data_IF_852646719217
#
_entry.id   IF_852646719217
#
_cell.length_a   1.000
_cell.length_b   1.000
_cell.length_c   1.000
_cell.angle_alpha   90.00
_cell.angle_beta   90.00
_cell.angle_gamma   90.00
#
_symmetry.space_group_name_H-M   'P 1'
#
loop_
_entity.id
_entity.type
_entity.pdbx_description
1 polymer ?
#
# COMPACT_ATOMS: atom_id res chain seq x y z
N UNK A 1 63.72 -37.42 47.24
CA UNK A 1 62.12 -36.49 47.22
C UNK A 1 61.50 -37.51 46.69
N UNK A 2 60.33 -38.59 46.81
CA UNK A 2 59.93 -39.08 46.07
C UNK A 2 58.18 -38.55 45.77
N UNK A 3 58.23 -38.31 44.08
CA UNK A 3 56.86 -37.67 43.19
C UNK A 3 55.69 -38.05 44.58
N UNK A 4 54.92 -37.41 45.31
CA UNK A 4 53.24 -37.33 45.26
C UNK A 4 52.79 -38.02 44.14
N UNK A 5 52.13 -39.15 43.79
CA UNK A 5 51.11 -39.95 43.14
C UNK A 5 50.18 -39.28 43.34
N UNK A 6 49.69 -38.29 42.32
CA UNK A 6 48.41 -37.56 42.56
C UNK A 6 47.20 -38.61 41.92
N UNK A 7 46.80 -38.98 42.95
CA UNK A 7 45.36 -40.02 42.94
C UNK A 7 44.89 -39.88 41.79
N UNK A 8 44.16 -40.80 40.86
CA UNK A 8 43.53 -40.75 39.52
C UNK A 8 41.81 -40.33 40.46
N UNK A 9 41.12 -39.16 40.02
CA UNK A 9 40.16 -39.08 40.65
C UNK A 9 38.98 -40.73 40.26
N UNK A 10 38.38 -40.80 41.05
CA UNK A 10 37.55 -42.44 40.95
C UNK A 10 36.69 -41.78 39.57
N UNK A 11 36.33 -42.91 38.69
CA UNK A 11 35.53 -42.42 37.70
C UNK A 11 34.26 -42.50 37.56
N UNK A 12 34.09 -43.25 38.75
CA UNK A 12 32.12 -43.32 39.28
C UNK A 12 31.73 -42.43 40.42
N UNK A 13 32.72 -41.66 40.46
CA UNK A 13 32.38 -40.53 41.39
C UNK A 13 32.18 -39.06 40.41
N UNK A 14 33.54 -39.52 40.04
CA UNK A 14 33.18 -38.19 38.32
C UNK A 14 32.06 -38.35 37.53
N UNK A 15 31.48 -39.53 37.44
CA UNK A 15 30.30 -39.66 36.69
C UNK A 15 28.94 -39.04 37.43
N UNK A 16 29.12 -39.40 38.57
CA UNK A 16 27.91 -39.01 39.71
C UNK A 16 27.91 -37.61 39.62
N UNK A 17 28.94 -36.84 40.55
CA UNK A 17 29.13 -35.42 40.16
C UNK A 17 28.78 -34.78 38.44
N UNK A 18 29.26 -35.54 37.23
CA UNK A 18 28.59 -34.76 36.28
C UNK A 18 27.52 -34.94 35.74
N UNK A 19 26.16 -36.51 36.79
CA UNK A 19 25.18 -36.06 36.65
C UNK A 19 24.44 -35.29 36.99
N UNK A 20 25.12 -35.15 38.65
CA UNK A 20 24.22 -34.34 39.57
C UNK A 20 24.45 -32.86 38.76
N UNK A 21 25.72 -32.41 38.56
CA UNK A 21 25.82 -31.05 37.99
C UNK A 21 24.83 -30.91 37.01
N UNK A 22 24.55 -31.68 35.87
CA UNK A 22 23.55 -31.89 34.89
C UNK A 22 22.58 -31.43 35.01
N UNK A 23 21.94 -32.27 36.21
CA UNK A 23 20.84 -32.17 37.19
C UNK A 23 20.44 -30.61 37.77
N UNK A 24 21.54 -30.25 38.20
CA UNK A 24 21.34 -28.92 38.67
C UNK A 24 21.25 -28.02 37.55
N UNK A 25 22.23 -28.32 36.89
CA UNK A 25 21.97 -26.74 35.66
C UNK A 25 20.70 -27.00 34.77
N UNK A 26 19.92 -28.52 34.86
CA UNK A 26 18.88 -28.20 34.58
C UNK A 26 17.45 -27.26 35.30
N UNK A 27 17.77 -27.53 36.55
CA UNK A 27 17.04 -27.47 37.52
C UNK A 27 17.00 -25.97 36.81
N UNK A 28 18.50 -25.21 37.60
CA UNK A 28 18.83 -23.55 37.61
C UNK A 28 18.22 -23.10 36.36
N UNK A 29 18.11 -23.90 34.73
CA UNK A 29 17.70 -23.44 33.47
C UNK A 29 16.08 -23.00 33.60
N UNK A 30 15.69 -24.05 34.19
CA UNK A 30 13.86 -23.84 34.38
C UNK A 30 13.59 -23.24 35.54
N UNK A 31 14.71 -23.22 36.86
CA UNK A 31 14.01 -21.64 37.36
C UNK A 31 13.81 -20.68 36.79
N UNK A 32 15.14 -20.15 36.09
CA UNK A 32 15.49 -19.19 34.97
C UNK A 32 14.10 -18.97 34.82
N UNK A 33 13.87 -20.02 33.66
CA UNK A 33 13.33 -19.34 32.34
C UNK A 33 11.52 -19.53 33.06
N UNK A 34 11.22 -19.89 34.35
CA UNK A 34 10.09 -19.88 35.15
C UNK A 34 9.90 -18.15 35.49
N UNK A 35 10.89 -17.94 36.11
CA UNK A 35 11.42 -16.48 36.81
C UNK A 35 11.01 -15.12 35.24
N UNK A 36 11.65 -15.64 34.04
CA UNK A 36 11.47 -14.69 33.24
C UNK A 36 10.14 -14.95 32.70
N UNK A 37 9.23 -16.05 31.85
CA UNK A 37 8.28 -15.91 32.52
C UNK A 37 7.30 -15.21 33.16
N UNK A 38 7.60 -15.51 34.61
CA UNK A 38 6.63 -14.89 35.73
C UNK A 38 6.93 -13.14 35.43
N UNK A 39 8.02 -13.01 35.71
CA UNK A 39 8.46 -11.22 35.25
C UNK A 39 7.46 -10.92 34.26
N UNK A 40 8.16 -11.25 32.71
CA UNK A 40 7.31 -11.24 31.12
C UNK A 40 5.88 -10.83 31.61
N UNK A 41 4.77 -12.03 32.40
CA UNK A 41 3.72 -12.28 32.35
C UNK A 41 3.04 -11.28 33.34
N UNK A 42 4.05 -10.31 34.54
CA UNK A 42 3.35 -9.84 35.62
C UNK A 42 3.92 -8.42 34.81
N UNK A 43 4.39 -8.12 34.40
CA UNK A 43 4.69 -7.06 33.42
C UNK A 43 3.72 -6.52 32.24
N UNK A 44 3.53 -7.63 31.82
CA UNK A 44 2.37 -7.84 30.56
C UNK A 44 0.99 -7.24 31.14
N UNK A 45 0.44 -7.73 32.15
CA UNK A 45 -0.59 -7.54 32.82
C UNK A 45 -0.61 -6.61 33.41
N UNK A 46 0.12 -5.92 33.94
CA UNK A 46 0.23 -4.79 34.83
C UNK A 46 0.05 -3.44 33.62
N UNK A 47 0.95 -3.57 32.72
CA UNK A 47 1.18 -2.90 31.40
C UNK A 47 -0.48 -2.26 30.75
N UNK A 48 -0.47 -1.13 30.66
CA UNK A 48 -1.43 -0.01 30.36
C UNK A 48 -1.67 -0.46 28.92
N UNK A 49 -3.18 -1.26 28.69
CA UNK A 49 -3.44 -1.50 27.13
C UNK A 49 -3.76 -0.41 26.05
N UNK A 50 -3.37 -0.47 24.77
CA UNK A 50 -3.44 0.49 24.12
C UNK A 50 -4.37 -0.10 22.57
N UNK A 51 -5.42 1.05 22.57
CA UNK A 51 -7.05 0.69 21.10
C UNK A 51 -5.88 0.63 19.57
N UNK A 52 -4.92 1.30 19.67
CA UNK A 52 -4.32 1.91 18.45
C UNK A 52 -2.83 1.74 18.62
N UNK A 53 -2.01 0.99 17.55
CA UNK A 53 -0.44 0.81 17.73
C UNK A 53 -0.55 1.93 15.81
N UNK A 54 0.33 3.57 16.77
CA UNK A 54 1.03 4.39 15.88
C UNK A 54 2.06 3.63 14.92
N UNK A 55 2.55 2.91 15.16
CA UNK A 55 4.20 2.44 14.00
C UNK A 55 3.24 1.33 13.20
N UNK A 56 2.36 0.72 13.53
CA UNK A 56 1.68 -0.22 12.74
C UNK A 56 0.42 0.13 12.33
N UNK A 57 0.20 1.17 12.14
CA UNK A 57 -0.91 2.01 11.46
C UNK A 57 -2.23 1.30 11.59
N UNK A 58 -2.54 0.21 12.62
CA UNK A 58 -3.97 -0.17 13.07
C UNK A 58 -4.12 -0.40 14.44
N UNK A 59 -5.80 -1.09 14.72
CA UNK A 59 -6.57 -1.05 15.69
C UNK A 59 -6.02 -2.38 16.42
N UNK A 60 -5.52 -2.23 17.59
CA UNK A 60 -4.81 -3.75 18.26
C UNK A 60 -5.67 -4.14 18.85
N UNK A 61 -5.85 -5.73 18.52
CA UNK A 61 -6.88 -6.56 19.24
C UNK A 61 -7.53 -6.52 20.75
N UNK A 62 -8.05 -6.48 21.05
CA UNK A 62 -8.46 -6.26 22.50
C UNK A 62 -9.08 -7.56 22.83
N UNK A 63 -8.91 -7.90 24.25
CA UNK A 63 -9.04 -8.96 25.20
C UNK A 63 -10.71 -9.85 25.06
N UNK A 64 -10.40 -11.10 24.61
CA UNK A 64 -12.02 -10.64 24.14
C UNK A 64 -12.62 -11.56 25.43
N UNK A 65 -13.65 -11.41 25.49
CA UNK A 65 -15.09 -11.49 27.09
C UNK A 65 -15.13 -13.70 26.65
N UNK A 66 -14.93 -14.03 27.37
CA UNK A 66 -15.06 -15.61 27.13
C UNK A 66 -16.99 -16.17 27.67
N UNK A 67 -16.96 -16.68 26.39
CA UNK A 67 -18.37 -16.99 25.59
C UNK A 67 -18.32 -18.44 25.89
N UNK A 68 -19.28 -19.74 25.74
CA UNK A 68 -19.58 -20.56 26.04
C UNK A 68 -19.38 -21.12 24.46
N UNK A 69 -19.82 -20.20 23.72
CA UNK A 69 -19.59 -20.70 22.28
C UNK A 69 -18.07 -19.89 21.64
N UNK A 70 -18.15 -19.26 21.49
CA UNK A 70 -16.63 -19.04 21.83
C UNK A 70 -15.50 -19.40 22.37
N UNK A 71 -15.47 -20.60 23.22
CA UNK A 71 -14.23 -21.20 23.59
C UNK A 71 -14.63 -22.93 22.82
N UNK A 72 -16.07 -23.15 22.74
CA UNK A 72 -16.38 -24.26 22.04
C UNK A 72 -15.76 -24.27 20.23
N UNK A 73 -15.79 -23.21 19.50
CA UNK A 73 -15.29 -22.74 18.19
C UNK A 73 -13.91 -22.41 18.01
N UNK A 74 -12.94 -22.03 19.43
CA UNK A 74 -11.83 -22.06 19.24
C UNK A 74 -11.73 -20.60 19.29
N UNK A 75 -12.56 -19.78 18.30
CA UNK A 75 -12.14 -18.19 18.79
C UNK A 75 -11.81 -17.25 19.34
N UNK A 76 -12.11 -18.02 21.04
CA UNK A 76 -11.81 -17.13 22.12
C UNK A 76 -10.36 -17.48 22.43
N UNK A 77 -9.48 -19.01 22.11
CA UNK A 77 -7.97 -18.93 22.26
C UNK A 77 -7.31 -18.42 20.78
N UNK A 78 -7.94 -18.11 19.94
CA UNK A 78 -7.26 -17.15 18.68
C UNK A 78 -6.99 -15.92 18.65
N UNK A 79 -8.41 -15.35 19.17
CA UNK A 79 -7.97 -13.76 20.36
C UNK A 79 -7.62 -13.59 21.11
N UNK A 80 -7.77 -14.80 21.98
CA UNK A 80 -6.75 -14.33 22.99
C UNK A 80 -5.36 -14.17 22.54
N UNK A 81 -4.86 -15.33 22.12
CA UNK A 81 -3.36 -14.80 21.85
C UNK A 81 -2.96 -13.91 20.47
N UNK A 82 -3.77 -13.43 19.82
CA UNK A 82 -3.97 -11.95 19.29
C UNK A 82 -3.96 -10.79 20.19
N UNK A 83 -4.71 -10.85 21.39
CA UNK A 83 -4.88 -10.05 21.97
C UNK A 83 -3.49 -9.79 22.67
N UNK A 84 -2.58 -10.88 23.26
CA UNK A 84 -1.64 -10.87 24.21
C UNK A 84 -0.48 -10.63 23.66
N UNK A 85 -0.58 -10.71 21.64
CA UNK A 85 0.34 -10.76 21.21
C UNK A 85 0.46 -8.99 20.62
N UNK A 86 -0.75 -8.41 20.88
CA UNK A 86 -0.67 -7.11 20.51
C UNK A 86 -0.82 -6.36 21.47
N UNK A 87 -1.06 -6.44 22.86
CA UNK A 87 -0.85 -6.10 24.15
C UNK A 87 0.34 -6.08 24.90
N UNK A 88 1.55 -6.81 24.18
CA UNK A 88 2.51 -7.59 24.64
C UNK A 88 3.51 -6.11 24.91
N UNK A 89 3.94 -5.53 26.21
CA UNK A 89 4.68 -4.62 26.39
C UNK A 89 5.69 -4.40 25.80
N UNK A 90 6.06 -3.17 25.60
CA UNK A 90 7.18 -2.85 24.52
C UNK A 90 6.77 -3.11 23.58
N UNK A 91 5.68 -3.46 23.02
CA UNK A 91 5.86 -4.63 21.12
C UNK A 91 6.41 -3.65 20.29
N UNK A 92 6.49 -2.55 20.04
CA UNK A 92 7.41 -2.10 19.20
C UNK A 92 8.97 -2.07 19.04
N UNK A 93 9.55 -2.20 20.06
CA UNK A 93 10.88 -2.59 20.80
C UNK A 93 11.37 -3.82 20.44
N UNK A 94 10.18 -4.65 20.63
CA UNK A 94 10.04 -6.03 20.12
C UNK A 94 10.32 -6.55 19.00
N UNK A 95 9.21 -5.77 17.76
CA UNK A 95 9.23 -5.82 16.22
C UNK A 95 10.86 -4.95 15.90
N UNK A 96 10.90 -3.75 16.39
CA UNK A 96 11.89 -3.47 15.64
C UNK A 96 13.52 -4.38 16.09
N UNK A 97 13.29 -4.81 17.45
CA UNK A 97 14.89 -5.83 17.80
C UNK A 97 15.01 -7.16 17.08
N UNK A 98 13.99 -7.74 16.78
CA UNK A 98 13.72 -9.11 15.92
C UNK A 98 14.06 -8.36 14.53
N UNK A 99 13.84 -7.36 14.05
CA UNK A 99 14.13 -7.05 12.30
C UNK A 99 15.14 -6.67 12.33
N UNK A 100 15.85 -5.80 13.47
CA UNK A 100 17.66 -6.11 13.33
C UNK A 100 18.16 -7.40 13.50
N UNK A 101 17.97 -7.85 14.15
CA UNK A 101 18.24 -9.32 14.28
C UNK A 101 18.54 -9.94 12.42
N UNK A 102 17.24 -10.11 12.25
CA UNK A 102 16.74 -10.54 10.69
C UNK A 102 17.87 -10.27 9.99
N UNK A 103 17.86 -8.86 9.64
CA UNK A 103 18.40 -8.18 9.22
C UNK A 103 20.09 -8.26 8.98
N UNK A 104 20.95 -8.57 10.39
CA UNK A 104 22.01 -9.30 10.89
C UNK A 104 22.18 -10.57 10.61
N UNK A 105 21.19 -11.21 10.52
CA UNK A 105 21.04 -12.78 9.94
C UNK A 105 21.34 -12.56 8.62
N UNK A 106 21.17 -11.73 7.57
CA UNK A 106 21.32 -11.40 6.00
C UNK A 106 19.55 -11.76 5.36
N UNK A 107 18.45 -11.57 6.30
CA UNK A 107 17.20 -11.45 5.52
C UNK A 107 17.00 -10.32 5.44
N UNK A 108 16.61 -9.67 4.11
CA UNK A 108 16.25 -8.54 3.45
C UNK A 108 14.11 -8.79 2.98
N UNK A 109 13.68 -9.40 3.59
CA UNK A 109 12.49 -9.44 3.92
C UNK A 109 11.73 -9.37 5.17
N UNK A 110 11.17 -8.49 5.34
CA UNK A 110 9.99 -8.09 6.65
C UNK A 110 8.53 -8.31 5.60
N UNK A 111 7.84 -9.41 6.67
CA UNK A 111 6.41 -9.06 6.41
C UNK A 111 6.07 -9.24 5.13
N UNK A 112 6.57 -9.66 4.14
CA UNK A 112 6.23 -9.67 2.63
C UNK A 112 6.11 -8.21 1.98
N UNK A 113 7.81 -7.86 2.67
CA UNK A 113 7.96 -6.07 2.06
C UNK A 113 9.76 -6.66 2.01
N UNK A 114 10.37 -6.14 0.83
CA UNK A 114 11.73 -6.34 0.48
C UNK A 114 12.14 -4.83 0.88
N UNK A 115 13.58 -5.37 1.95
CA UNK A 115 14.57 -4.27 2.43
C UNK A 115 15.63 -3.93 1.12
N UNK A 116 14.93 -2.83 0.79
CA UNK A 116 16.21 -2.41 -0.91
C UNK A 116 17.37 -1.71 -0.74
N UNK A 117 17.75 -1.27 -1.51
CA UNK A 117 18.83 -0.33 -1.61
C UNK A 117 17.93 0.84 -1.77
N UNK A 118 19.03 2.06 -1.23
CA UNK A 118 18.91 3.40 -1.07
C UNK A 118 17.70 3.44 -0.06
N UNK A 119 17.16 2.68 1.04
CA UNK A 119 16.80 2.99 2.16
C UNK A 119 14.44 2.91 1.60
N UNK A 120 14.76 1.91 0.17
CA UNK A 120 13.55 1.39 -0.41
C UNK A 120 13.13 0.29 0.25
N UNK A 121 11.89 0.24 0.52
CA UNK A 121 10.73 -0.51 1.50
C UNK A 121 9.80 -1.02 -0.56
N UNK A 122 10.07 -2.59 -0.58
CA UNK A 122 9.08 -2.95 -1.94
C UNK A 122 8.30 -3.81 -1.70
N UNK A 123 7.06 -3.78 -2.02
CA UNK A 123 6.31 -4.71 -1.82
C UNK A 123 6.28 -6.16 -2.36
N UNK A 124 6.48 -7.79 -2.00
CA UNK A 124 6.63 -8.76 -2.75
C UNK A 124 5.32 -8.78 -3.61
N UNK A 125 6.20 -8.86 -5.21
CA UNK A 125 5.23 -8.95 -6.53
C UNK A 125 4.19 -10.13 -6.30
N UNK A 126 3.23 -10.35 -6.01
CA UNK A 126 2.56 -11.77 -6.45
C UNK A 126 2.10 -11.91 -7.65
N UNK A 127 1.38 -13.44 -7.77
CA UNK A 127 1.00 -13.33 -9.09
C UNK A 127 -0.41 -13.37 -9.51
N UNK A 128 -1.09 -12.57 -10.84
CA UNK A 128 -2.41 -11.94 -10.37
C UNK A 128 -3.12 -13.85 -10.43
N UNK A 129 -4.14 -13.37 -9.69
CA UNK A 129 -5.43 -14.71 -10.11
C UNK A 129 -6.14 -13.96 -11.78
N UNK A 130 -5.51 -15.60 -12.06
CA UNK A 130 -5.83 -14.91 -13.28
C UNK A 130 -7.86 -15.39 -13.23
N UNK A 131 -8.30 -15.51 -12.97
CA UNK A 131 -9.71 -16.00 -13.14
C UNK A 131 -10.20 -14.40 -13.00
N UNK A 132 -9.98 -13.72 -11.54
CA UNK A 132 -10.03 -12.44 -11.44
C UNK A 132 -9.69 -10.90 -12.42
N UNK A 133 -8.50 -11.75 -12.76
CA UNK A 133 -8.20 -10.44 -14.09
C UNK A 133 -8.91 -10.53 -15.45
N UNK A 134 -8.90 -12.73 -15.92
CA UNK A 134 -9.51 -12.48 -16.91
C UNK A 134 -11.26 -12.22 -16.73
N UNK A 135 -11.68 -11.69 -15.81
CA UNK A 135 -13.03 -11.33 -15.38
C UNK A 135 -13.31 -9.82 -15.76
N UNK A 136 -12.41 -9.11 -14.96
CA UNK A 136 -12.00 -7.46 -15.03
C UNK A 136 -11.85 -6.82 -16.30
N UNK A 137 -11.11 -7.71 -17.66
CA UNK A 137 -10.76 -7.20 -18.49
C UNK A 137 -11.70 -7.73 -19.42
N UNK A 138 -12.59 -9.13 -19.80
CA UNK A 138 -13.48 -8.99 -19.83
C UNK A 138 -14.85 -7.84 -19.51
N UNK A 139 -15.18 -7.46 -18.72
CA UNK A 139 -16.02 -6.73 -18.53
C UNK A 139 -15.47 -5.10 -19.15
N UNK A 140 -13.93 -5.13 -19.44
CA UNK A 140 -13.49 -3.66 -19.61
C UNK A 140 -13.64 -3.60 -21.29
N UNK A 141 -13.59 -4.56 -21.58
CA UNK A 141 -13.95 -5.41 -23.06
C UNK A 141 -14.99 -4.32 -23.27
N UNK A 142 -16.36 -5.33 -22.24
CA UNK A 142 -17.38 -5.05 -23.04
C UNK A 142 -17.81 -3.83 -23.14
N UNK A 143 -17.67 -3.48 -21.73
CA UNK A 143 -17.91 -1.99 -21.64
C UNK A 143 -17.36 -0.88 -22.73
N UNK A 144 -16.17 -1.23 -23.01
CA UNK A 144 -15.47 -0.09 -24.61
C UNK A 144 -16.44 -0.19 -25.82
N UNK A 145 -16.91 -1.62 -26.12
CA UNK A 145 -17.67 -2.03 -27.33
C UNK A 145 -18.89 -1.11 -27.32
N UNK A 146 -19.54 -1.44 -25.49
CA UNK A 146 -20.95 -0.54 -25.76
C UNK A 146 -20.91 0.84 -25.70
N UNK A 147 -20.15 1.59 -25.37
CA UNK A 147 -19.87 3.10 -25.36
C UNK A 147 -18.34 3.44 -26.35
N UNK A 148 -18.60 2.57 -28.10
CA UNK A 148 -17.90 3.42 -28.65
C UNK A 148 -17.56 4.42 -29.26
N UNK A 149 -19.00 5.36 -28.90
CA UNK A 149 -18.34 7.05 -28.88
C UNK A 149 -17.74 7.65 -27.89
N UNK A 150 -17.53 6.81 -27.08
CA UNK A 150 -16.59 8.19 -25.84
C UNK A 150 -15.03 7.86 -25.97
N UNK A 151 -14.43 8.63 -25.84
CA UNK A 151 -13.00 8.25 -25.63
C UNK A 151 -12.28 7.68 -24.15
N UNK A 152 -11.58 5.98 -24.72
CA UNK A 152 -11.18 5.28 -23.81
C UNK A 152 -10.05 5.37 -23.67
N UNK A 153 -9.29 5.39 -22.25
CA UNK A 153 -7.91 4.82 -22.20
C UNK A 153 -7.98 4.19 -20.49
N UNK A 154 -7.22 2.95 -20.74
CA UNK A 154 -6.73 2.40 -19.88
C UNK A 154 -5.11 2.26 -19.61
N UNK A 155 -4.85 3.11 -18.32
CA UNK A 155 -3.43 2.98 -17.80
C UNK A 155 -3.22 2.30 -16.53
N UNK A 156 -2.45 1.08 -16.72
CA UNK A 156 -2.38 0.48 -15.37
C UNK A 156 -1.02 0.84 -15.12
N UNK A 157 -0.95 0.87 -14.19
CA UNK A 157 0.72 1.41 -13.71
C UNK A 157 1.83 0.58 -13.24
N UNK A 158 2.87 0.13 -13.68
CA UNK A 158 3.69 -0.72 -12.72
C UNK A 158 3.75 -0.38 -10.97
N UNK A 159 3.97 -1.22 -10.44
CA UNK A 159 4.60 -1.15 -9.38
C UNK A 159 5.88 -0.77 -9.55
N UNK A 160 6.78 -0.17 -7.90
CA UNK A 160 8.40 -0.26 -7.65
C UNK A 160 8.76 -1.32 -8.06
N UNK A 161 8.62 -2.74 -7.54
CA UNK A 161 8.73 -4.02 -7.77
C UNK A 161 9.48 -4.05 -9.13
N UNK A 162 8.05 -3.91 -10.27
CA UNK A 162 8.46 -3.81 -11.37
C UNK A 162 9.45 -2.84 -12.13
N UNK A 163 9.25 -1.41 -11.56
CA UNK A 163 9.88 -0.12 -12.28
C UNK A 163 11.39 -0.34 -11.58
N UNK A 164 11.92 -0.90 -10.49
CA UNK A 164 12.82 -0.21 -9.60
C UNK A 164 13.42 -1.92 -9.24
N UNK A 165 13.88 -2.39 -10.26
CA UNK A 165 13.91 -4.27 -10.47
C UNK A 165 15.28 -4.16 -9.78
N UNK A 166 16.24 -3.15 -9.99
CA UNK A 166 17.75 -3.01 -9.83
C UNK A 166 18.19 -2.88 -8.51
N UNK A 167 16.61 -2.46 -7.53
CA UNK A 167 16.54 -2.13 -6.14
C UNK A 167 16.31 -3.33 -5.66
N UNK A 168 16.23 -4.35 -5.73
CA UNK A 168 15.58 -5.36 -5.15
C UNK A 168 16.73 -6.17 -4.48
N UNK A 169 16.00 -7.18 -3.85
CA UNK A 169 17.84 -7.78 -3.07
C UNK A 169 18.22 -8.86 -3.63
N UNK A 170 19.84 -9.35 -3.68
CA UNK A 170 20.11 -9.68 -4.77
C UNK A 170 19.33 -11.26 -4.57
N UNK A 171 19.01 -12.07 -5.72
CA UNK A 171 18.28 -12.74 -5.94
C UNK A 171 16.95 -13.12 -5.54
N UNK A 172 16.65 -11.83 -5.00
CA UNK A 172 14.67 -11.58 -4.64
C UNK A 172 13.94 -12.76 -5.22
N UNK A 173 13.05 -13.44 -5.10
CA UNK A 173 11.59 -13.74 -5.85
C UNK A 173 10.93 -12.98 -6.39
N UNK A 174 10.97 -12.20 -7.60
CA UNK A 174 10.08 -11.11 -8.40
C UNK A 174 9.07 -12.10 -9.32
N UNK A 175 8.10 -12.16 -9.06
CA UNK A 175 6.80 -12.03 -10.02
C UNK A 175 6.92 -11.64 -11.67
N UNK A 176 7.23 -11.99 -12.61
CA UNK A 176 7.65 -10.48 -14.21
C UNK A 176 6.25 -9.89 -14.04
N UNK A 177 6.10 -8.91 -13.31
CA UNK A 177 4.56 -8.44 -13.72
C UNK A 177 5.04 -7.41 -15.23
N UNK A 178 5.78 -7.30 -15.80
CA UNK A 178 6.36 -6.64 -17.07
C UNK A 178 5.52 -7.73 -17.90
N UNK A 179 5.52 -8.89 -17.95
CA UNK A 179 4.63 -9.66 -18.84
C UNK A 179 3.49 -9.86 -18.35
N UNK A 180 2.83 -9.64 -17.39
CA UNK A 180 1.41 -9.45 -17.11
C UNK A 180 0.88 -8.33 -17.75
N UNK A 181 1.65 -6.84 -17.60
CA UNK A 181 1.25 -5.93 -18.15
C UNK A 181 1.00 -5.78 -19.88
N UNK A 182 2.35 -6.55 -20.20
CA UNK A 182 2.16 -7.13 -21.50
C UNK A 182 0.99 -7.44 -21.96
N UNK A 183 0.53 -8.66 -21.31
CA UNK A 183 -0.29 -9.36 -21.37
C UNK A 183 -2.06 -8.74 -21.87
N UNK A 184 -2.22 -7.67 -20.31
CA UNK A 184 -3.29 -7.01 -20.36
C UNK A 184 -3.32 -5.90 -21.46
N UNK A 185 -2.20 -5.32 -21.92
CA UNK A 185 -2.21 -3.73 -22.95
C UNK A 185 -2.68 -5.09 -24.26
N UNK A 186 -1.86 -5.90 -24.72
CA UNK A 186 -2.72 -7.17 -25.96
C UNK A 186 -3.70 -6.97 -25.97
N UNK A 187 -4.23 -7.11 -24.34
CA UNK A 187 -5.87 -7.80 -24.24
C UNK A 187 -6.88 -6.05 -24.39
N UNK A 188 -6.41 -5.64 -24.40
CA UNK A 188 -7.28 -3.72 -24.26
C UNK A 188 -6.88 -2.94 -25.23
N UNK A 189 -5.85 -3.02 -26.01
CA UNK A 189 -5.38 -1.83 -26.74
C UNK A 189 -6.94 -2.24 -28.14
N UNK A 190 -6.94 -3.51 -28.59
CA UNK A 190 -7.46 -3.47 -29.56
C UNK A 190 -8.80 -2.64 -29.62
N UNK A 191 -9.80 -1.95 -27.78
CA UNK A 191 -11.05 -1.91 -27.79
C UNK A 191 -10.79 -0.42 -27.12
N UNK A 192 -9.55 0.08 -26.89
CA UNK A 192 -9.70 1.67 -25.78
C UNK A 192 -8.03 2.18 -26.21
N UNK A 193 -7.97 3.42 -25.76
CA UNK A 193 -6.19 3.49 -26.15
C UNK A 193 -5.38 2.70 -24.46
N UNK A 194 -4.18 2.58 -25.07
CA UNK A 194 -3.56 1.96 -23.73
C UNK A 194 -2.34 2.75 -23.67
N UNK A 195 -2.09 3.61 -22.27
CA UNK A 195 -1.25 4.34 -21.84
C UNK A 195 -0.22 3.78 -20.70
N UNK A 196 0.75 2.69 -21.12
CA UNK A 196 2.29 2.72 -21.33
C UNK A 196 2.93 3.74 -20.47
N UNK A 197 2.96 3.51 -18.99
CA UNK A 197 3.76 5.03 -18.92
C UNK A 197 4.75 4.23 -18.11
N UNK A 198 5.83 2.72 -18.33
CA UNK A 198 6.79 2.04 -17.64
C UNK A 198 7.97 2.90 -17.90
N UNK A 199 8.68 3.19 -19.47
CA UNK A 199 9.15 3.77 -19.55
C UNK A 199 10.03 4.98 -19.50
N UNK A 200 8.51 6.18 -18.85
CA UNK A 200 8.63 7.48 -18.59
C UNK A 200 8.77 7.11 -17.01
N UNK A 201 8.46 6.19 -15.91
CA UNK A 201 8.72 5.81 -15.04
C UNK A 201 10.24 5.33 -14.96
N UNK A 202 10.87 4.67 -15.38
CA UNK A 202 11.99 4.36 -15.69
C UNK A 202 12.95 5.15 -15.75
N UNK A 203 12.99 6.03 -16.62
CA UNK A 203 13.58 6.90 -16.72
C UNK A 203 14.02 7.78 -15.65
N UNK A 204 13.14 7.92 -15.01
CA UNK A 204 13.02 8.85 -13.56
C UNK A 204 13.25 8.18 -12.36
N UNK A 205 13.71 6.92 -12.22
CA UNK A 205 13.74 6.20 -11.00
C UNK A 205 14.45 6.80 -10.14
N UNK A 206 15.88 7.19 -10.32
CA UNK A 206 17.01 8.58 -9.23
C UNK A 206 16.20 9.70 -8.89
N UNK A 207 15.32 10.18 -9.79
CA UNK A 207 14.54 11.64 -9.14
C UNK A 207 13.64 11.11 -8.15
N UNK A 208 12.67 10.53 -8.11
CA UNK A 208 12.29 9.69 -6.45
C UNK A 208 10.67 9.42 -7.27
N UNK A 209 10.59 8.69 -8.21
CA UNK A 209 9.03 8.54 -8.75
C UNK A 209 8.02 7.70 -8.16
N UNK A 210 8.64 6.86 -7.29
CA UNK A 210 8.39 6.16 -5.61
C UNK A 210 8.71 6.76 -4.66
N UNK A 211 7.25 6.43 -3.73
CA UNK A 211 7.90 6.64 -2.29
C UNK A 211 9.03 5.48 -1.74
N UNK A 212 9.44 6.15 -0.52
CA UNK A 212 11.02 5.01 -0.32
C UNK A 212 10.18 3.76 0.77
N UNK A 213 9.18 4.83 1.10
CA UNK A 213 8.13 3.77 2.48
C UNK A 213 6.63 3.44 2.17
N UNK A 214 6.29 3.82 1.23
CA UNK A 214 4.63 4.08 0.89
C UNK A 214 4.83 2.99 -0.68
N UNK A 215 3.62 2.83 -1.00
CA UNK A 215 3.67 1.63 -1.73
C UNK A 215 3.01 2.51 -3.19
N UNK A 216 2.65 3.89 -3.20
CA UNK A 216 2.24 4.98 -3.99
C UNK A 216 3.30 5.39 -5.21
N UNK A 217 3.52 5.58 -6.20
CA UNK A 217 4.31 6.55 -6.73
C UNK A 217 4.15 8.17 -5.98
N UNK A 218 4.99 8.81 -6.54
CA UNK A 218 5.19 10.65 -5.57
C UNK A 218 4.30 11.35 -6.96
N UNK A 219 3.96 12.51 -6.60
CA UNK A 219 3.20 13.10 -7.73
C UNK A 219 4.34 13.69 -8.69
N UNK A 220 5.54 13.30 -8.76
CA UNK A 220 6.70 13.51 -9.65
C UNK A 220 6.71 12.19 -10.57
N UNK A 221 6.48 11.06 -9.77
CA UNK A 221 6.07 9.95 -10.53
C UNK A 221 4.35 9.94 -11.61
N UNK A 222 3.65 10.58 -10.89
CA UNK A 222 2.58 10.77 -11.79
C UNK A 222 2.57 11.79 -12.69
N UNK A 223 3.44 12.92 -12.87
CA UNK A 223 3.53 13.87 -13.66
C UNK A 223 4.19 13.32 -14.67
N UNK A 224 5.48 12.31 -14.62
CA UNK A 224 5.85 11.60 -15.61
C UNK A 224 5.15 10.86 -16.35
N UNK A 225 3.98 9.76 -16.00
CA UNK A 225 2.86 9.22 -16.21
C UNK A 225 1.97 10.40 -16.74
N UNK A 226 1.29 11.39 -16.54
CA UNK A 226 0.62 12.67 -17.10
C UNK A 226 1.48 12.90 -18.50
N UNK A 227 2.37 13.20 -18.75
CA UNK A 227 3.54 13.91 -19.92
C UNK A 227 3.49 12.56 -20.86
N UNK A 228 3.95 11.35 -20.67
CA UNK A 228 3.67 10.02 -21.42
C UNK A 228 2.13 9.63 -21.84
N UNK A 229 1.01 10.25 -21.32
CA UNK A 229 -0.52 9.99 -21.82
C UNK A 229 -1.35 10.89 -22.52
N UNK A 230 -0.56 12.44 -22.26
CA UNK A 230 -1.14 13.58 -22.95
C UNK A 230 -2.17 13.58 -23.84
N UNK A 231 -1.47 13.05 -24.91
CA UNK A 231 -1.79 13.00 -26.24
C UNK A 231 -2.70 11.86 -26.63
N UNK A 232 -2.57 10.68 -25.79
CA UNK A 232 -3.63 9.91 -25.34
C UNK A 232 -4.75 10.12 -24.88
N UNK A 233 -4.68 10.87 -24.17
CA UNK A 233 -6.17 11.63 -23.26
C UNK A 233 -6.45 12.72 -23.91
N UNK A 234 -6.12 13.04 -25.11
CA UNK A 234 -6.36 14.34 -26.25
C UNK A 234 -6.31 15.65 -25.54
N UNK A 235 -5.29 15.43 -24.63
CA UNK A 235 -4.32 16.90 -24.38
C UNK A 235 -3.09 17.21 -25.25
N UNK A 236 -3.48 18.21 -25.85
CA UNK A 236 -2.64 18.60 -27.32
C UNK A 236 -1.50 19.71 -26.88
N UNK A 237 -1.95 20.55 -25.81
CA UNK A 237 -0.90 21.27 -24.93
C UNK A 237 -0.87 21.07 -23.50
N UNK A 238 -0.08 20.27 -23.46
CA UNK A 238 0.11 19.80 -21.59
C UNK A 238 0.80 21.12 -21.48
N UNK A 239 0.30 21.81 -19.93
CA UNK A 239 1.30 22.59 -18.94
C UNK A 239 2.21 22.13 -18.48
N UNK A 240 3.42 22.27 -18.99
CA UNK A 240 5.00 21.98 -18.45
C UNK A 240 5.42 22.56 -17.35
N UNK A 241 4.86 23.92 -16.97
CA UNK A 241 5.22 25.15 -15.85
C UNK A 241 4.45 24.39 -14.95
N UNK A 242 5.31 24.39 -13.26
CA UNK A 242 4.30 23.96 -12.62
C UNK A 242 5.39 24.72 -11.16
N UNK A 243 4.64 25.36 -10.08
CA UNK A 243 4.78 25.51 -9.00
C UNK A 243 4.80 24.52 -8.16
N UNK A 244 5.94 23.70 -7.43
CA UNK A 244 5.63 22.95 -6.61
C UNK A 244 5.73 23.08 -5.37
N UNK A 245 4.82 23.08 -4.41
CA UNK A 245 5.15 22.76 -2.99
C UNK A 245 4.93 21.89 -2.35
N UNK A 246 5.91 21.99 -1.33
CA UNK A 246 5.98 20.64 -0.37
C UNK A 246 5.31 20.51 0.72
N UNK A 247 4.00 19.89 0.73
CA UNK A 247 3.13 19.78 1.52
C UNK A 247 3.97 19.66 3.26
N UNK A 248 4.29 18.44 3.12
CA UNK A 248 5.32 17.93 4.37
C UNK A 248 6.31 17.47 3.88
N UNK A 249 7.80 17.36 4.64
CA UNK A 249 8.81 16.06 4.50
C UNK A 249 8.97 15.10 5.25
N UNK A 250 7.87 14.90 5.92
CA UNK A 250 7.98 13.89 7.14
C UNK A 250 6.89 12.54 6.83
N UNK A 251 6.98 12.41 5.63
CA UNK A 251 5.90 11.13 5.20
C UNK A 251 6.60 9.87 5.67
N UNK A 252 5.99 9.32 6.18
CA UNK A 252 6.76 7.93 6.19
C UNK A 252 4.90 6.99 6.20
N UNK A 253 5.09 6.27 4.94
CA UNK A 253 4.11 5.62 4.34
C UNK A 253 3.75 4.05 5.34
N UNK A 254 2.94 3.19 4.57
CA UNK A 254 2.16 2.15 4.83
C UNK A 254 3.23 1.07 4.85
N UNK A 255 4.17 1.45 4.29
CA UNK A 255 5.21 0.02 4.05
C UNK A 255 6.47 -0.50 5.17
N UNK A 256 6.47 1.06 5.63
CA UNK A 256 7.37 0.96 6.94
C UNK A 256 5.99 0.83 7.94
N UNK A 257 5.01 0.84 8.26
CA UNK A 257 4.19 0.35 9.43
C UNK A 257 3.53 -1.47 9.04
N UNK A 258 3.50 -1.75 7.56
CA UNK A 258 3.92 -3.31 7.38
C UNK A 258 4.99 -4.34 7.78
N UNK A 259 6.09 -3.76 7.30
CA UNK A 259 7.42 -4.31 7.42
C UNK A 259 7.59 -3.99 9.14
N UNK A 260 7.53 -2.90 9.63
CA UNK A 260 8.58 -2.62 11.28
C UNK A 260 9.94 -1.61 10.92
N UNK A 261 10.09 -1.35 9.30
CA UNK A 261 11.39 -0.88 8.90
C UNK A 261 11.00 0.43 9.03
N UNK A 262 11.39 1.37 10.35
CA UNK A 262 11.23 3.32 9.71
C UNK A 262 12.48 3.51 9.32
N UNK A 263 12.94 3.63 8.53
CA UNK A 263 14.42 4.10 7.66
C UNK A 263 13.94 5.37 7.25
N UNK A 264 13.04 5.90 7.26
CA UNK A 264 13.19 7.32 5.72
C UNK A 264 11.87 7.97 5.85
N UNK A 265 12.08 9.03 5.53
CA UNK A 265 10.76 9.83 5.46
C UNK A 265 10.73 10.95 4.35
N UNK A 266 9.71 10.67 3.41
CA UNK A 266 9.73 11.66 2.35
C UNK A 266 8.98 13.04 2.52
N UNK A 267 9.15 13.17 0.83
CA UNK A 267 8.58 14.67 0.64
C UNK A 267 6.97 14.07 0.22
N UNK A 268 5.91 14.79 0.28
CA UNK A 268 4.58 14.91 -0.37
C UNK A 268 4.82 16.25 -0.67
N UNK A 269 4.50 16.20 -2.22
CA UNK A 269 4.74 17.85 -3.28
C UNK A 269 2.81 17.89 -3.95
N UNK A 270 2.69 19.30 -3.75
CA UNK A 270 1.42 19.67 -4.70
C UNK A 270 1.98 19.94 -5.56
N UNK A 271 1.81 20.13 -6.80
CA UNK A 271 1.40 20.49 -8.22
C UNK A 271 1.13 21.77 -8.90
N UNK A 272 1.07 22.96 -8.92
CA UNK A 272 0.19 23.96 -9.11
C UNK A 272 0.64 24.51 -10.43
N UNK A 273 -0.43 24.25 -11.25
CA UNK A 273 -0.05 24.41 -12.64
C UNK A 273 -0.05 25.83 -12.94
N UNK A 274 0.99 26.45 -13.51
CA UNK A 274 1.12 27.92 -14.60
C UNK A 274 0.59 28.16 -15.41
N UNK A 275 0.07 29.76 -16.07
CA UNK A 275 -0.42 29.68 -17.15
C UNK A 275 -1.54 29.29 -17.37
N UNK A 276 -2.63 29.06 -16.19
CA UNK A 276 -4.00 28.61 -16.82
C UNK A 276 -4.83 29.37 -15.73
N UNK A 277 -5.83 29.62 -16.59
CA UNK A 277 -6.47 30.88 -15.28
C UNK A 277 -7.86 29.65 -15.07
N UNK A 278 -8.09 28.43 -15.20
CA UNK A 278 -8.65 27.28 -14.72
C UNK A 278 -8.65 27.24 -13.27
N UNK A 279 -9.89 27.59 -12.51
CA UNK A 279 -10.33 27.47 -10.97
C UNK A 279 -11.26 26.46 -11.17
N UNK A 280 -11.37 25.61 -9.69
CA UNK A 280 -12.44 24.65 -9.51
C UNK A 280 -12.99 24.24 -8.33
N UNK A 281 -13.41 23.70 -7.95
CA UNK A 281 -13.75 23.30 -6.36
C UNK A 281 -14.39 21.65 -6.64
N UNK A 282 -14.29 20.72 -5.06
CA UNK A 282 -14.26 19.64 -5.19
C UNK A 282 -15.87 19.11 -4.47
N UNK A 283 -16.47 18.09 -4.85
CA UNK A 283 -17.83 18.18 -4.60
C UNK A 283 -17.43 16.38 -3.61
N UNK A 284 -17.47 16.22 -2.89
CA UNK A 284 -17.87 14.72 -2.17
C UNK A 284 -19.39 14.07 -2.37
N UNK A 285 -19.59 13.48 -3.38
CA UNK A 285 -21.35 13.18 -3.36
C UNK A 285 -21.83 12.64 -2.44
N UNK A 286 -21.04 11.40 -1.64
CA UNK A 286 -21.52 10.95 -0.40
C UNK A 286 -22.11 11.57 0.78
N UNK A 287 -21.69 12.92 0.84
CA UNK A 287 -21.39 13.73 2.27
C UNK A 287 -22.16 15.31 2.01
N UNK A 288 -21.99 15.20 0.33
CA UNK A 288 -22.70 16.55 -0.64
C UNK A 288 -21.79 17.46 -0.12
N UNK A 289 -20.47 17.31 1.12
CA UNK A 289 -19.20 18.29 0.96
C UNK A 289 -18.46 18.84 -0.08
N UNK A 290 -18.30 20.40 0.40
CA UNK A 290 -17.60 21.04 -1.14
C UNK A 290 -16.30 21.51 -0.31
N UNK A 291 -15.27 21.45 -1.43
CA UNK A 291 -13.79 21.76 -0.79
C UNK A 291 -13.22 22.92 -1.86
N UNK A 292 -12.54 23.53 -1.51
CA UNK A 292 -11.65 24.73 -2.35
C UNK A 292 -10.52 24.07 -3.24
N UNK A 293 -10.04 23.03 -2.75
CA UNK A 293 -9.00 22.07 -3.12
C UNK A 293 -8.95 20.57 -3.05
N UNK A 294 -8.15 20.27 -4.08
CA UNK A 294 -8.04 18.91 -3.66
C UNK A 294 -7.04 18.12 -2.81
N UNK A 295 -6.27 19.16 -1.82
CA UNK A 295 -5.51 18.79 -1.03
C UNK A 295 -6.40 19.25 0.58
N UNK A 296 -6.23 17.91 1.59
CA UNK A 296 -7.33 18.32 2.34
C UNK A 296 -5.92 18.23 3.75
N UNK A 297 -5.46 19.60 3.83
CA UNK A 297 -4.23 20.17 5.14
C UNK A 297 -4.90 19.27 6.25
N UNK A 298 -5.82 19.15 7.08
CA UNK A 298 -5.61 18.45 8.01
C UNK A 298 -5.21 16.71 8.29
N UNK A 299 -5.34 16.29 6.53
CA UNK A 299 -4.75 14.88 6.68
C UNK A 299 -3.00 14.81 7.25
N UNK A 300 -2.29 15.74 6.92
CA UNK A 300 -1.03 15.56 7.26
C UNK A 300 -0.40 15.88 8.77
N UNK A 301 -1.86 16.00 9.83
CA UNK A 301 -1.57 15.62 11.27
C UNK A 301 -1.92 14.39 11.28
N UNK A 302 -2.14 13.31 10.44
CA UNK A 302 -2.49 11.77 10.50
C UNK A 302 -1.76 11.04 10.62
N UNK A 303 -1.71 9.81 10.61
CA UNK A 303 0.17 8.73 10.58
C UNK A 303 0.09 8.69 8.82
N UNK A 304 -1.37 8.35 8.16
CA UNK A 304 -1.75 8.34 6.54
C UNK A 304 -1.71 9.69 6.09
N UNK A 305 -0.26 10.16 5.95
CA UNK A 305 -0.42 11.89 5.56
C UNK A 305 -1.00 11.48 3.69
N UNK A 306 -0.55 10.51 3.12
CA UNK A 306 -1.13 10.17 1.57
C UNK A 306 -2.71 10.97 1.38
N UNK A 307 -3.07 10.93 2.12
CA UNK A 307 -4.94 10.85 2.02
C UNK A 307 -4.88 12.87 2.38
N UNK A 308 -3.94 13.55 1.93
CA UNK A 308 -4.05 14.70 1.71
C UNK A 308 -4.50 14.75 0.28
N UNK A 309 -4.32 13.91 -0.76
CA UNK A 309 -4.98 14.11 -1.70
C UNK A 309 -6.21 13.37 -1.46
N UNK A 310 -7.48 14.46 -1.52
CA UNK A 310 -9.08 13.81 -1.82
C UNK A 310 -9.53 13.75 -0.39
N UNK A 311 -8.64 13.55 0.68
CA UNK A 311 -9.21 13.34 1.89
C UNK A 311 -9.01 11.39 2.51
N UNK A 312 -8.97 10.72 1.52
CA UNK A 312 -8.83 9.33 1.07
C UNK A 312 -9.88 8.81 0.29
N UNK A 313 -10.56 7.69 0.95
CA UNK A 313 -11.46 7.09 -0.44
C UNK A 313 -12.75 7.15 -0.36
N UNK A 314 -13.15 7.38 -1.55
CA UNK A 314 -14.33 8.25 -1.25
C UNK A 314 -15.05 7.20 -2.47
N UNK A 315 -16.08 6.85 -2.36
CA UNK A 315 -17.09 6.14 -3.70
C UNK A 315 -17.49 7.09 -5.15
N UNK A 316 -17.18 8.43 -4.56
CA UNK A 316 -17.50 9.11 -5.78
C UNK A 316 -17.18 11.05 -5.34
N UNK A 317 -16.56 11.66 -6.16
CA UNK A 317 -15.82 12.45 -5.85
C UNK A 317 -15.54 13.54 -7.58
N UNK A 318 -16.25 14.74 -7.57
CA UNK A 318 -16.71 15.18 -8.62
C UNK A 318 -15.92 17.14 -8.56
N UNK A 319 -14.90 16.73 -9.65
CA UNK A 319 -14.07 18.12 -9.83
C UNK A 319 -15.00 18.84 -10.63
N UNK A 320 -15.23 20.35 -10.52
CA UNK A 320 -16.04 21.11 -11.13
C UNK A 320 -15.05 22.23 -11.48
N UNK A 321 -14.82 22.09 -13.24
CA UNK A 321 -13.43 23.22 -13.34
C UNK A 321 -14.26 24.47 -13.75
N UNK A 322 -13.74 25.78 -14.20
CA UNK A 322 -14.02 26.74 -15.29
C UNK A 322 -13.59 26.59 -16.51
N UNK A 323 -13.12 25.39 -17.19
CA UNK A 323 -12.21 24.82 -18.03
C UNK A 323 -13.48 25.00 -19.36
N UNK A 324 -14.78 25.25 -18.84
CA UNK A 324 -16.06 25.33 -19.78
C UNK A 324 -15.82 24.63 -21.66
N UNK A 325 -15.26 23.37 -21.50
CA UNK A 325 -14.48 23.07 -22.82
C UNK A 325 -16.09 21.96 -23.44
N UNK A 326 -16.84 21.29 -22.32
CA UNK A 326 -17.87 20.51 -22.72
C UNK A 326 -17.36 18.94 -22.06
N UNK A 327 -15.91 18.88 -22.09
CA UNK A 327 -15.51 17.37 -21.76
C UNK A 327 -15.92 17.23 -20.28
N UNK A 328 -15.91 15.77 -20.21
CA UNK A 328 -16.32 15.48 -18.85
C UNK A 328 -15.81 13.96 -18.89
N UNK A 329 -14.91 13.76 -18.10
CA UNK A 329 -14.00 12.87 -18.10
C UNK A 329 -14.69 12.03 -16.22
N UNK A 330 -14.66 10.60 -16.80
CA UNK A 330 -14.93 9.88 -15.92
C UNK A 330 -13.98 9.00 -15.37
N UNK A 331 -13.29 8.82 -14.05
CA UNK A 331 -11.87 7.82 -13.62
C UNK A 331 -12.41 6.98 -12.72
N UNK A 332 -12.18 5.12 -13.59
CA UNK A 332 -12.40 4.23 -12.92
C UNK A 332 -10.79 3.99 -12.11
N UNK A 333 -11.10 4.56 -10.90
CA UNK A 333 -9.47 3.98 -10.14
C UNK A 333 -9.70 3.14 -9.05
N UNK A 334 -7.96 3.54 -8.49
CA UNK A 334 -7.89 2.88 -6.88
C UNK A 334 -6.98 4.53 -6.18
N UNK A 335 -6.22 3.99 -5.25
CA UNK A 335 -5.60 5.24 -4.79
C UNK A 335 -4.15 6.09 -5.30
N UNK A 336 -3.39 5.15 -6.51
CA UNK A 336 -2.74 5.72 -8.12
C UNK A 336 -3.23 7.19 -7.99
N UNK A 337 -4.56 6.99 -8.50
CA UNK A 337 -4.97 8.41 -9.70
C UNK A 337 -4.93 9.42 -8.49
N UNK A 338 -4.90 9.72 -7.20
CA UNK A 338 -5.42 10.47 -6.21
C UNK A 338 -4.51 11.78 -6.26
N UNK A 339 -2.81 11.35 -6.64
CA UNK A 339 -1.95 12.06 -7.25
C UNK A 339 -1.80 12.78 -8.49
N UNK A 340 -2.79 12.06 -9.20
CA UNK A 340 -2.32 11.86 -11.03
C UNK A 340 -3.62 13.15 -11.53
N UNK A 341 -4.80 13.20 -10.48
CA UNK A 341 -6.14 14.05 -10.93
C UNK A 341 -5.71 15.41 -10.99
N UNK A 342 -4.56 15.57 -10.28
CA UNK A 342 -4.68 17.52 -10.31
C UNK A 342 -3.96 17.88 -11.38
N UNK A 343 -2.89 17.11 -12.18
CA UNK A 343 -2.67 16.86 -13.44
C UNK A 343 -3.87 17.24 -14.68
N UNK A 344 -4.87 16.57 -14.20
CA UNK A 344 -6.12 16.99 -15.32
C UNK A 344 -6.87 17.84 -15.08
N UNK A 345 -6.68 18.71 -13.92
CA UNK A 345 -7.96 19.33 -13.81
C UNK A 345 -8.23 20.81 -14.94
N UNK A 346 -6.89 21.44 -15.07
CA UNK A 346 -6.77 22.39 -16.19
C UNK A 346 -7.48 22.15 -17.37
N UNK A 347 -7.53 20.60 -17.87
CA UNK A 347 -8.31 20.36 -19.36
C UNK A 347 -9.96 19.46 -19.48
N UNK A 348 -10.49 19.43 -17.75
CA UNK A 348 -11.46 18.93 -18.30
C UNK A 348 -12.76 20.03 -17.55
N UNK A 349 -14.12 20.35 -18.38
CA UNK A 349 -15.13 21.03 -17.27
C UNK A 349 -15.25 20.44 -16.02
N UNK A 350 -15.20 19.10 -16.04
CA UNK A 350 -16.25 17.74 -14.70
C UNK A 350 -14.94 16.92 -15.02
N UNK A 351 -14.55 16.33 -13.96
CA UNK A 351 -13.79 15.45 -13.93
C UNK A 351 -14.75 14.56 -12.73
N UNK A 352 -15.32 13.28 -12.68
CA UNK A 352 -15.77 12.36 -11.89
C UNK A 352 -15.23 11.27 -11.63
N UNK A 353 -14.71 10.66 -10.61
CA UNK A 353 -13.97 9.95 -9.82
C UNK A 353 -14.62 9.26 -9.30
N UNK A 354 -14.73 7.86 -9.59
CA UNK A 354 -15.06 6.77 -9.04
C UNK A 354 -14.36 5.27 -8.80
N UNK A 355 -14.50 5.03 -7.63
CA UNK A 355 -13.30 3.87 -6.92
C UNK A 355 -14.54 2.67 -6.49
N UNK A 356 -14.19 2.13 -7.21
CA UNK A 356 -15.41 0.49 -7.40
C UNK A 356 -15.79 -0.02 -5.75
N UNK A 357 -14.32 -0.01 -5.51
CA UNK A 357 -14.73 -0.80 -3.98
C UNK A 357 -15.72 0.06 -3.16
N UNK A 358 -16.46 0.63 -2.77
CA UNK A 358 -16.91 1.65 -2.68
C UNK A 358 -18.41 2.03 -3.23
N UNK A 359 -18.60 2.18 -4.45
CA UNK A 359 -19.51 2.80 -5.61
C UNK A 359 -20.39 1.62 -5.71
N UNK A 360 -21.21 1.81 -4.80
CA UNK A 360 -22.40 0.67 -5.77
C UNK A 360 -23.82 1.12 -6.43
N UNK A 361 -24.05 2.24 -6.81
CA UNK A 361 -24.84 2.93 -7.79
C UNK A 361 -24.37 2.24 -9.28
N UNK A 362 -25.47 2.65 -10.28
CA UNK A 362 -25.30 2.69 -11.62
C UNK A 362 -24.95 3.24 -12.27
N UNK A 363 -23.76 2.84 -12.76
CA UNK A 363 -22.27 3.71 -13.90
C UNK A 363 -23.06 4.30 -15.00
N UNK A 364 -24.29 3.93 -15.25
CA UNK A 364 -24.79 3.94 -16.92
C UNK A 364 -25.51 5.49 -16.54
N UNK A 365 -26.43 4.88 -15.35
CA UNK A 365 -27.23 6.70 -15.33
C UNK A 365 -26.23 7.70 -14.88
N UNK A 366 -24.90 7.43 -14.08
CA UNK A 366 -24.19 8.10 -14.04
C UNK A 366 -24.13 9.21 -15.19
N UNK A 367 -23.57 8.31 -15.92
CA UNK A 367 -22.42 8.32 -17.25
C UNK A 367 -23.97 9.31 -17.90
N UNK A 368 -24.83 8.83 -18.09
CA UNK A 368 -25.84 9.99 -19.16
C UNK A 368 -26.02 11.06 -18.00
N UNK A 369 -26.50 11.01 -16.51
CA UNK A 369 -26.91 12.28 -16.05
C UNK A 369 -25.55 13.35 -16.15
N UNK A 370 -24.18 13.15 -16.17
CA UNK A 370 -23.15 13.60 -16.48
C UNK A 370 -22.82 13.90 -17.35
N UNK A 371 -23.26 13.21 -18.68
CA UNK A 371 -22.64 13.99 -20.24
C UNK A 371 -21.09 13.58 -20.09
N UNK A 372 -21.22 12.28 -19.59
CA UNK A 372 -19.53 11.99 -19.60
C UNK A 372 -19.03 11.55 -21.10
N UNK A 373 -17.66 12.26 -21.56
CA UNK A 373 -16.99 12.40 -22.78
C UNK A 373 -16.15 11.69 -23.06
N UNK A 374 -15.10 11.06 -21.68
CA UNK A 374 -13.77 10.62 -21.71
C UNK A 374 -14.04 9.61 -20.55
N UNK A 375 -13.58 8.13 -20.71
CA UNK A 375 -13.30 7.57 -19.83
C UNK A 375 -11.77 7.53 -19.50
N UNK A 376 -11.44 7.31 -18.14
CA UNK A 376 -10.14 6.35 -17.81
C UNK A 376 -9.98 5.69 -16.80
N UNK A 377 -9.46 4.68 -16.95
CA UNK A 377 -8.89 3.46 -16.12
C UNK A 377 -7.79 3.64 -15.52
N UNK A 378 -7.49 4.01 -14.88
CA UNK A 378 -5.98 4.62 -13.62
C UNK A 378 -6.25 3.40 -12.36
N UNK A 379 -5.02 2.67 -12.80
CA UNK A 379 -5.04 1.64 -11.11
C UNK A 379 -3.78 1.37 -11.20
N UNK A 380 -2.85 1.02 -10.32
CA UNK A 380 -1.78 0.12 -10.00
C UNK A 380 -1.80 -1.24 -10.32
N UNK A 381 -0.84 -1.65 -10.59
CA UNK A 381 -0.91 -3.53 -11.14
C UNK A 381 -1.55 -4.00 -9.96
N UNK A 382 -1.13 -4.01 -9.20
CA UNK A 382 -1.09 -4.64 -7.96
C UNK A 382 -3.06 -4.92 -7.98
N UNK A 383 -3.55 -3.55 -7.27
CA UNK A 383 -4.87 -3.40 -6.97
C UNK A 383 -5.74 -3.62 -8.06
N UNK A 384 -5.58 -3.54 -9.12
CA UNK A 384 -5.85 -4.50 -10.70
C UNK A 384 -6.20 -5.50 -10.84
N UNK A 385 -4.99 -5.88 -10.62
CA UNK A 385 -5.17 -7.85 -10.52
C UNK A 385 -5.87 -8.33 -9.82
N UNK A 386 -6.06 -7.56 -8.47
CA UNK A 386 -6.74 -8.37 -7.30
C UNK A 386 -7.93 -7.95 -7.50
N UNK A 387 -8.68 -6.93 -8.13
CA UNK A 387 -9.95 -5.92 -7.91
C UNK A 387 -11.37 -7.10 -8.61
N UNK A 388 -11.77 -7.36 -7.34
CA UNK A 388 -13.38 -8.30 -7.58
C UNK A 388 -14.73 -7.77 -8.11
N UNK A 389 -14.25 -5.76 -8.13
CA UNK A 389 -15.74 -4.54 -8.15
C UNK A 389 -15.46 -4.24 -9.19
N UNK A 390 -14.40 -3.92 -9.80
CA UNK A 390 -14.60 -2.77 -11.35
C UNK A 390 -15.46 -4.14 -12.21
N UNK A 391 -15.14 -5.09 -12.26
CA UNK A 391 -16.05 -6.17 -12.82
C UNK A 391 -17.49 -5.39 -12.91
N UNK A 392 -17.98 -6.12 -11.74
CA UNK A 392 -19.46 -5.55 -11.11
C UNK A 392 -19.61 -4.01 -11.04
N UNK A 393 -19.16 -3.40 -10.98
CA UNK A 393 -19.30 -1.99 -11.45
C UNK A 393 -19.57 -1.65 -12.71
N UNK A 394 -18.99 -2.57 -13.57
CA UNK A 394 -19.17 -2.14 -14.90
C UNK A 394 -20.22 -2.84 -15.61
N UNK A 395 -20.40 -3.89 -15.29
CA UNK A 395 -21.53 -5.16 -15.38
C UNK A 395 -22.98 -5.10 -14.68
N UNK A 396 -23.21 -4.03 -13.41
CA UNK A 396 -24.30 -3.79 -13.17
C UNK A 396 -25.16 -3.02 -13.68
N UNK A 397 -24.67 -2.68 -15.30
CA UNK A 397 -25.22 -1.94 -16.54
C UNK A 397 -26.00 -3.19 -17.89
N UNK A 398 -26.63 -4.33 -17.13
CA UNK A 398 -26.90 -5.31 -17.60
C UNK A 398 -28.44 -5.96 -17.05
#
# INVERSE_FOLDING_TARGET
MRPQKKRKPDPERQQLLLQRNRQLHGVLLAALLAVLLLVFGLVNLLHTKSDFSENENRKLQAYPAPTAASILDGSFMSKLQAAFSDQFFARDRWISTKLRIDELLGQKESNGVYLCQDDYLIEVPEAPDQAVLGRTLTAMKNFAVQHDDLRMTAMIVPNASSVMRDYLPKNAPAHNQQEDLFAVNQTLSPFMQYADVTQALKDHVKDGVFFRTDHHWTSLGAHCAFDASAELLGIETPITDYNVHVLTNSFEGTLASKSGKHIAEDAITAYEPLGTDVSYYVVYDSTQEKAGSVYVDSALDSKDKYTVFFGGNHPLVTIKTTANNGRVLLIFKDSYANCFVPFLIPYYQQIVMVDPRYYYDNVEQLMTQRGVTDVLFLYNFSTFSADTALADTLGASS
#
